data_IF_674195051230
#
_entry.id   IF_674195051230
#
_cell.length_a   1.000
_cell.length_b   1.000
_cell.length_c   1.000
_cell.angle_alpha   90.00
_cell.angle_beta   90.00
_cell.angle_gamma   90.00
#
_symmetry.space_group_name_H-M   'P 1'
#
loop_
_entity.id
_entity.type
_entity.pdbx_description
1 polymer ?
#
# COMPACT_ATOMS: atom_id res chain seq x y z
N UNK A 1 -3.91 14.91 -18.96
CA UNK A 1 -2.36 15.50 -18.59
C UNK A 1 -1.15 14.93 -18.59
N UNK A 2 0.01 15.54 -18.92
CA UNK A 2 0.90 14.43 -18.23
C UNK A 2 1.74 14.86 -16.93
N UNK A 3 2.12 13.56 -16.78
CA UNK A 3 2.82 13.83 -14.90
C UNK A 3 3.66 12.78 -15.25
N UNK A 4 5.01 13.74 -14.55
CA UNK A 4 6.35 13.12 -14.34
C UNK A 4 6.38 12.12 -13.11
N UNK A 5 6.35 10.61 -12.73
CA UNK A 5 7.12 10.12 -11.66
C UNK A 5 8.42 9.66 -11.88
N UNK A 6 8.89 10.26 -10.40
CA UNK A 6 10.88 9.99 -9.78
C UNK A 6 10.15 8.45 -9.23
N UNK A 7 10.85 7.27 -9.66
CA UNK A 7 10.20 6.24 -8.65
C UNK A 7 11.65 5.57 -8.15
N UNK A 8 11.28 4.51 -7.35
CA UNK A 8 12.75 3.95 -6.62
C UNK A 8 12.81 2.82 -6.71
N UNK A 9 13.44 1.97 -8.08
CA UNK A 9 13.46 0.68 -8.09
C UNK A 9 14.28 0.03 -7.70
N UNK A 10 14.38 -1.25 -7.53
CA UNK A 10 15.14 -2.06 -6.91
C UNK A 10 14.57 -3.36 -8.17
N UNK A 11 15.94 -4.06 -8.40
CA UNK A 11 15.68 -5.28 -9.54
C UNK A 11 16.82 -6.28 -8.62
N UNK A 12 16.42 -7.56 -7.84
CA UNK A 12 17.11 -8.25 -7.00
C UNK A 12 17.75 -9.24 -8.10
N UNK A 13 17.62 -8.98 -9.07
CA UNK A 13 18.61 -10.33 -10.41
C UNK A 13 19.49 -9.33 -10.86
N UNK A 14 19.49 -8.22 -10.74
CA UNK A 14 20.60 -7.28 -11.26
C UNK A 14 22.14 -8.08 -10.71
N UNK A 15 23.38 -7.63 -10.90
CA UNK A 15 24.56 -8.40 -10.88
C UNK A 15 25.19 -8.08 -9.31
N UNK A 16 24.75 -6.90 -9.47
CA UNK A 16 24.92 -5.94 -7.99
C UNK A 16 23.30 -5.14 -7.83
N UNK A 17 22.91 -5.64 -6.91
CA UNK A 17 21.62 -5.41 -6.40
C UNK A 17 21.67 -4.06 -5.80
N UNK A 18 21.04 -2.77 -6.17
CA UNK A 18 20.86 -1.69 -5.66
C UNK A 18 20.02 -0.74 -6.50
N UNK A 19 19.13 0.22 -4.98
CA UNK A 19 18.31 1.33 -5.35
C UNK A 19 18.51 1.87 -6.20
N UNK A 20 17.96 2.32 -7.64
CA UNK A 20 18.35 3.49 -8.47
C UNK A 20 16.90 4.42 -8.82
N UNK A 21 16.90 5.62 -9.15
CA UNK A 21 15.19 6.60 -9.47
C UNK A 21 15.62 6.67 -10.87
N UNK A 22 14.30 6.25 -11.10
CA UNK A 22 13.91 6.03 -12.48
C UNK A 22 12.87 7.18 -12.70
N UNK A 23 12.45 8.18 -13.62
CA UNK A 23 12.14 9.24 -14.02
C UNK A 23 10.67 8.41 -15.45
N UNK A 24 9.73 8.57 -15.29
CA UNK A 24 9.08 7.98 -16.43
C UNK A 24 7.61 9.26 -16.19
N UNK A 25 7.23 9.63 -17.42
CA UNK A 25 6.36 10.43 -17.80
C UNK A 25 5.52 9.87 -18.55
N UNK A 26 3.98 9.90 -17.95
CA UNK A 26 2.55 9.31 -18.47
C UNK A 26 1.80 10.30 -18.56
N UNK A 27 0.92 10.44 -19.60
CA UNK A 27 -0.90 10.91 -19.81
C UNK A 27 -1.29 10.43 -19.43
N UNK A 28 -2.23 10.90 -18.44
CA UNK A 28 -3.85 10.35 -17.95
C UNK A 28 -4.58 11.22 -17.64
N UNK A 29 -5.61 11.12 -17.45
CA UNK A 29 -7.00 11.21 -17.89
C UNK A 29 -7.09 12.33 -16.36
N UNK A 30 -7.78 13.73 -16.79
CA UNK A 30 -8.45 14.27 -15.61
C UNK A 30 -8.80 13.73 -14.49
N UNK A 31 -8.26 14.04 -13.10
CA UNK A 31 -8.96 13.08 -12.08
C UNK A 31 -8.44 11.89 -11.74
N UNK A 32 -7.74 11.43 -13.00
CA UNK A 32 -6.91 10.14 -12.26
C UNK A 32 -5.74 10.27 -11.42
N UNK A 33 -5.73 9.16 -10.35
CA UNK A 33 -5.16 8.22 -9.36
C UNK A 33 -3.36 8.35 -9.87
N UNK A 34 -2.72 8.72 -8.84
CA UNK A 34 -0.94 7.58 -8.67
C UNK A 34 -1.24 6.92 -9.11
N UNK A 35 -2.33 5.65 -8.74
CA UNK A 35 -2.21 4.35 -9.35
C UNK A 35 -2.34 4.03 -10.52
N UNK A 36 -2.97 5.15 -11.33
CA UNK A 36 -3.32 4.86 -12.75
C UNK A 36 -2.01 4.91 -13.54
N UNK A 37 -1.41 6.52 -13.26
CA UNK A 37 -0.27 6.49 -14.02
C UNK A 37 1.03 5.05 -13.49
N UNK A 38 0.68 4.76 -12.56
CA UNK A 38 1.75 3.20 -12.21
C UNK A 38 1.71 2.49 -12.98
N UNK A 39 0.13 2.05 -12.97
CA UNK A 39 -0.17 1.01 -13.73
C UNK A 39 -0.07 0.97 -15.37
N UNK A 40 -0.17 2.53 -15.73
CA UNK A 40 -0.08 3.15 -17.33
C UNK A 40 1.46 2.59 -17.75
N UNK A 41 2.66 3.12 -16.89
CA UNK A 41 3.73 3.02 -16.60
C UNK A 41 4.28 1.52 -17.04
N UNK A 42 3.49 0.60 -16.19
CA UNK A 42 4.08 -0.72 -16.43
C UNK A 42 3.42 -1.45 -17.60
N UNK A 43 1.86 -0.92 -18.33
CA UNK A 43 1.65 -1.65 -19.45
C UNK A 43 2.32 -1.03 -20.62
N UNK A 44 2.65 0.24 -20.86
CA UNK A 44 3.18 1.24 -21.78
C UNK A 44 4.65 1.36 -21.91
N UNK A 45 5.22 1.52 -20.66
CA UNK A 45 6.78 1.83 -20.91
C UNK A 45 7.92 0.59 -20.47
N UNK A 46 7.19 0.09 -19.23
CA UNK A 46 8.27 -1.10 -18.37
C UNK A 46 7.42 -2.26 -17.99
N UNK A 47 7.17 -3.54 -18.77
CA UNK A 47 6.72 -4.51 -18.20
C UNK A 47 6.93 -5.24 -16.91
N UNK A 48 8.65 -4.82 -16.73
CA UNK A 48 9.33 -5.30 -15.57
C UNK A 48 9.10 -4.76 -14.44
N UNK A 49 8.12 -3.59 -14.49
CA UNK A 49 7.85 -2.86 -13.21
C UNK A 49 7.12 -3.60 -12.30
N UNK A 50 7.32 -3.53 -10.88
CA UNK A 50 6.52 -4.20 -10.31
C UNK A 50 5.63 -3.86 -9.11
N UNK A 51 4.53 -3.83 -8.89
CA UNK A 51 3.54 -2.81 -7.78
C UNK A 51 2.54 -4.17 -7.39
N UNK A 52 2.19 -4.12 -6.39
CA UNK A 52 0.74 -4.51 -5.59
C UNK A 52 -0.34 -3.78 -6.34
N UNK A 53 -1.20 -3.96 -6.96
CA UNK A 53 -2.44 -3.56 -6.54
C UNK A 53 -3.88 -4.61 -6.43
N UNK A 54 -4.75 -4.30 -6.18
CA UNK A 54 -5.62 -5.08 -6.12
C UNK A 54 -7.48 -4.15 -6.13
N UNK A 55 -8.39 -4.02 -5.39
CA UNK A 55 -9.60 -2.89 -5.21
C UNK A 55 -9.60 -1.94 -5.92
N UNK A 56 -8.68 -1.32 -5.93
CA UNK A 56 -8.61 0.10 -6.51
C UNK A 56 -9.82 1.56 -5.91
N UNK A 57 -10.20 1.23 -4.74
CA UNK A 57 -11.42 1.40 -4.01
C UNK A 57 -11.12 1.64 -2.45
N UNK A 58 -9.38 2.02 -2.63
CA UNK A 58 -8.90 2.29 -0.73
C UNK A 58 -9.33 1.49 0.18
N UNK A 59 -9.62 0.02 -0.06
CA UNK A 59 -10.15 -0.48 0.97
C UNK A 59 -8.84 -1.76 1.08
N UNK A 60 -8.92 -2.47 -0.03
CA UNK A 60 -7.42 -3.58 0.37
C UNK A 60 -6.17 -3.26 1.28
N UNK A 61 -5.55 -2.16 0.79
CA UNK A 61 -3.84 -1.79 0.99
C UNK A 61 -2.79 -1.69 0.20
N UNK A 62 -3.20 -2.84 -0.53
CA UNK A 62 -2.35 -3.46 -1.68
C UNK A 62 -1.10 -2.53 -2.33
N UNK A 63 -1.71 -1.20 -2.62
CA UNK A 63 -1.41 -0.42 -3.24
C UNK A 63 -0.77 0.52 -1.96
N UNK A 64 -0.41 0.47 -0.80
CA UNK A 64 0.37 1.19 -0.20
C UNK A 64 2.02 1.39 -0.40
N UNK A 65 2.09 2.83 -0.40
CA UNK A 65 3.65 3.04 -0.66
C UNK A 65 3.84 4.77 -0.22
N UNK A 66 4.99 4.94 -0.52
CA UNK A 66 5.49 6.56 -0.15
C UNK A 66 5.38 7.41 -1.38
N UNK A 67 4.44 8.17 -0.99
CA UNK A 67 3.94 9.44 -2.29
C UNK A 67 4.64 10.25 -1.54
N UNK A 68 5.80 11.50 -2.11
CA UNK A 68 6.20 12.49 -2.01
C UNK A 68 6.48 12.33 -0.16
N UNK A 69 7.49 11.16 0.48
CA UNK A 69 8.11 10.79 1.67
C UNK A 69 6.85 10.37 2.56
N UNK A 70 5.31 10.49 2.18
CA UNK A 70 4.36 10.51 2.95
C UNK A 70 3.51 8.38 2.63
N UNK A 71 3.38 7.96 3.82
CA UNK A 71 2.31 6.60 3.28
C UNK A 71 1.79 6.95 3.22
N UNK A 72 0.43 6.31 1.53
CA UNK A 72 -0.23 6.76 0.99
C UNK A 72 -1.27 5.56 0.18
N UNK A 73 -2.44 5.64 0.10
CA UNK A 73 -2.79 4.53 -0.93
C UNK A 73 -2.71 5.06 -2.43
N UNK A 74 -1.94 4.74 -3.50
CA UNK A 74 -2.14 5.10 -4.68
C UNK A 74 -3.27 5.30 -5.27
N UNK A 75 -4.44 4.43 -5.03
CA UNK A 75 -5.40 4.20 -5.63
C UNK A 75 -6.85 5.88 -5.23
N UNK A 76 -5.93 6.03 -4.04
CA UNK A 76 -6.81 7.56 -3.07
C UNK A 76 -6.11 8.59 -3.86
N UNK A 77 -4.80 8.74 -3.88
CA UNK A 77 -3.97 9.58 -3.98
C UNK A 77 -4.45 10.19 -5.33
N UNK A 78 -4.97 11.49 -5.86
CA UNK A 78 -4.90 12.39 -7.02
C UNK A 78 -3.98 12.81 -7.20
N UNK A 79 -3.27 12.02 -8.89
CA UNK A 79 -2.17 12.70 -9.52
C UNK A 79 -1.57 14.39 -9.65
N UNK A 80 -3.07 14.76 -9.83
CA UNK A 80 -2.62 16.34 -9.90
C UNK A 80 -2.12 17.21 -8.30
N UNK A 81 -3.04 16.74 -7.67
CA UNK A 81 -2.74 16.76 -6.19
C UNK A 81 -1.57 16.76 -5.60
N UNK A 82 -0.69 15.92 -6.28
CA UNK A 82 0.29 14.86 -5.32
C UNK A 82 1.71 15.69 -6.15
N UNK A 83 1.72 16.30 -7.20
CA UNK A 83 2.89 16.99 -8.14
C UNK A 83 3.15 17.90 -7.21
N UNK A 84 4.52 17.76 -6.84
CA UNK A 84 5.80 18.80 -6.21
C UNK A 84 6.77 19.22 -7.44
N UNK A 85 6.77 20.64 -7.43
CA UNK A 85 7.83 21.39 -8.27
C UNK A 85 8.16 20.12 -9.73
N UNK A 86 6.65 20.02 -10.39
CA UNK A 86 6.17 19.31 -11.53
C UNK A 86 6.68 17.38 -11.53
N UNK A 87 7.16 17.03 -10.20
CA UNK A 87 7.66 15.82 -10.21
C UNK A 87 6.14 14.88 -9.09
N UNK A 88 6.02 13.52 -8.83
CA UNK A 88 5.63 13.46 -7.96
C UNK A 88 6.46 12.24 -7.67
N UNK A 89 7.48 12.04 -6.15
CA UNK A 89 8.10 10.87 -6.09
C UNK A 89 7.61 9.69 -5.60
N UNK A 90 8.40 8.54 -5.82
CA UNK A 90 7.55 7.22 -5.23
C UNK A 90 8.69 6.28 -4.69
N UNK A 91 8.10 5.92 -3.37
CA UNK A 91 9.33 4.69 -2.55
C UNK A 91 8.07 3.43 -2.41
N UNK A 92 8.65 2.55 -2.42
CA UNK A 92 8.15 1.07 -1.78
C UNK A 92 7.64 1.36 -0.12
N UNK A 93 6.79 1.21 0.04
CA UNK A 93 6.27 1.68 1.55
C UNK A 93 7.27 0.98 2.81
N UNK A 94 7.46 1.82 3.79
CA UNK A 94 8.36 1.71 4.74
C UNK A 94 8.51 0.78 5.57
N UNK A 95 9.78 0.30 6.12
CA UNK A 95 10.17 -0.47 7.45
C UNK A 95 9.26 -1.97 7.08
N UNK A 96 9.63 -2.29 6.09
CA UNK A 96 9.29 -3.50 5.26
C UNK A 96 10.86 -3.86 3.85
N UNK A 97 11.16 -5.11 4.13
CA UNK A 97 12.31 -5.58 2.70
C UNK A 97 11.74 -5.15 1.59
N UNK A 98 12.29 -4.87 0.47
CA UNK A 98 11.68 -4.68 -0.39
C UNK A 98 12.40 -6.02 -1.25
N UNK A 99 11.27 -6.58 -1.90
CA UNK A 99 11.50 -7.65 -3.06
C UNK A 99 11.89 -7.17 -4.38
N UNK A 100 11.14 -6.46 -5.01
CA UNK A 100 11.54 -5.93 -6.64
C UNK A 100 10.20 -4.21 -6.80
N UNK A 101 10.76 -3.46 -6.75
CA UNK A 101 10.45 -2.19 -6.76
C UNK A 101 9.70 -1.57 -5.88
N UNK A 102 8.35 -1.39 -5.88
CA UNK A 102 7.41 -1.01 -5.59
C UNK A 102 6.73 -2.89 -4.28
N UNK A 103 7.19 -3.42 -4.83
CA UNK A 103 6.90 -4.82 -4.03
C UNK A 103 8.04 -5.23 -2.67
N UNK A 104 7.52 -5.09 -1.44
CA UNK A 104 7.80 -5.52 -0.47
C UNK A 104 7.49 -6.45 0.75
N UNK A 105 8.53 -7.45 1.15
CA UNK A 105 7.77 -8.64 2.09
C UNK A 105 7.14 -7.76 2.93
N UNK A 106 5.43 -8.74 3.73
CA UNK A 106 5.44 -8.52 4.54
C UNK A 106 5.75 -9.60 5.61
N UNK A 107 6.54 -10.51 5.60
CA UNK A 107 6.39 -11.73 6.79
C UNK A 107 6.82 -11.13 7.74
N UNK A 108 7.41 -10.03 8.27
CA UNK A 108 7.29 -9.22 9.41
C UNK A 108 6.10 -8.69 9.79
N UNK A 109 5.84 -8.28 9.21
CA UNK A 109 4.17 -7.27 9.66
C UNK A 109 3.50 -8.63 10.30
N UNK A 110 3.30 -9.72 9.64
CA UNK A 110 2.21 -11.20 9.65
C UNK A 110 2.62 -11.79 11.09
N UNK A 111 3.76 -11.98 11.22
CA UNK A 111 4.71 -12.43 12.12
C UNK A 111 4.25 -11.58 13.84
N UNK A 112 4.38 -9.67 13.67
CA UNK A 112 3.42 -8.67 14.92
C UNK A 112 2.22 -9.28 14.93
N UNK A 113 1.46 -9.41 14.05
CA UNK A 113 -0.10 -9.97 13.61
C UNK A 113 -0.25 -10.96 14.63
N UNK A 114 0.49 -12.01 14.46
CA UNK A 114 0.42 -13.29 15.10
C UNK A 114 0.68 -13.11 16.27
N UNK A 115 1.48 -12.27 16.86
CA UNK A 115 1.77 -12.35 18.00
C UNK A 115 0.76 -11.45 18.91
N UNK A 116 0.12 -10.50 18.26
CA UNK A 116 -0.82 -9.92 18.94
C UNK A 116 -1.89 -10.81 19.20
N UNK A 117 -2.53 -11.68 18.36
CA UNK A 117 -3.54 -12.67 18.27
C UNK A 117 -4.38 -11.98 18.07
N UNK A 118 -5.34 -11.06 17.23
CA UNK A 118 -6.24 -10.05 16.80
C UNK A 118 -7.35 -10.60 16.74
N UNK A 119 -7.47 -11.83 16.71
CA UNK A 119 -9.25 -12.92 16.84
C UNK A 119 -9.84 -13.06 18.37
N UNK A 120 -11.11 -12.92 18.17
CA UNK A 120 -12.11 -13.08 19.64
C UNK A 120 -11.49 -14.24 20.17
N UNK A 121 -11.35 -14.47 21.50
CA UNK A 121 -11.04 -15.32 22.28
C UNK A 121 -12.17 -15.35 23.36
N UNK A 122 -13.06 -16.51 23.12
CA UNK A 122 -14.32 -16.40 24.14
C UNK A 122 -13.38 -16.77 25.63
N UNK A 123 -14.08 -16.40 26.63
CA UNK A 123 -13.61 -16.59 27.88
C UNK A 123 -14.72 -17.08 28.59
N UNK A 124 -14.66 -18.66 29.24
CA UNK A 124 -15.64 -19.82 29.64
C UNK A 124 -15.48 -20.74 29.08
N UNK A 125 -16.89 -21.34 29.04
CA UNK A 125 -17.51 -22.54 28.23
C UNK A 125 -18.51 -21.54 27.19
N UNK A 126 -18.45 -22.19 26.32
CA UNK A 126 -19.19 -21.95 25.00
C UNK A 126 -20.72 -21.35 25.43
N UNK A 127 -21.47 -20.45 25.39
CA UNK A 127 -22.90 -20.57 25.14
C UNK A 127 -23.61 -21.40 25.03
N UNK A 128 -25.22 -21.38 25.33
CA UNK A 128 -25.79 -22.50 24.77
C UNK A 128 -26.57 -21.75 23.42
N UNK A 129 -25.81 -20.06 23.70
CA UNK A 129 -26.73 -19.64 22.35
C UNK A 129 -25.51 -18.31 21.83
N UNK A 130 -25.83 -17.05 21.35
CA UNK A 130 -25.16 -16.30 21.14
C UNK A 130 -24.20 -15.72 22.07
N UNK A 131 -23.01 -15.17 21.68
CA UNK A 131 -21.96 -14.50 22.63
C UNK A 131 -22.37 -12.97 22.41
N UNK A 132 -22.77 -12.88 24.08
CA UNK A 132 -23.22 -11.19 23.73
C UNK A 132 -22.54 -9.98 24.16
N UNK A 133 -21.99 -9.24 23.30
CA UNK A 133 -20.90 -8.15 23.56
C UNK A 133 -22.16 -7.20 24.34
N UNK A 134 -21.52 -6.64 25.22
CA UNK A 134 -21.26 -5.42 25.71
C UNK A 134 -21.69 -4.49 24.68
N UNK A 135 -22.74 -2.77 25.23
CA UNK A 135 -22.35 -1.97 24.43
C UNK A 135 -20.69 -1.06 24.18
N UNK A 136 -20.36 -0.87 25.48
CA UNK A 136 -19.09 -0.86 26.27
C UNK A 136 -17.92 -1.18 25.40
N UNK A 137 -18.08 -2.61 25.31
CA UNK A 137 -17.13 -3.35 24.40
C UNK A 137 -17.16 -3.13 23.32
N UNK A 138 -17.84 -3.16 22.61
CA UNK A 138 -18.48 -2.92 21.03
C UNK A 138 -18.27 -1.24 20.75
N UNK A 139 -18.28 -0.47 21.80
CA UNK A 139 -17.73 1.00 21.26
C UNK A 139 -15.70 1.02 21.48
N UNK A 140 -15.52 0.02 22.44
CA UNK A 140 -13.84 0.40 22.21
C UNK A 140 -13.41 -0.47 21.00
N UNK A 141 -13.84 -1.50 20.52
CA UNK A 141 -13.17 -2.30 19.68
C UNK A 141 -13.68 -1.60 17.81
N UNK A 142 -14.76 -0.51 18.10
CA UNK A 142 -15.11 0.09 16.93
C UNK A 142 -14.09 0.53 15.70
N UNK A 143 -12.97 1.28 16.58
CA UNK A 143 -11.50 1.69 15.86
C UNK A 143 -10.58 0.92 14.70
N UNK A 144 -10.46 -0.86 16.25
CA UNK A 144 -10.02 -1.83 15.32
C UNK A 144 -10.51 -2.35 13.90
N UNK A 145 -11.90 -2.81 14.20
CA UNK A 145 -12.16 -2.75 12.27
C UNK A 145 -11.72 -2.16 11.06
N UNK A 146 -11.41 -0.49 11.16
CA UNK A 146 -10.64 0.48 10.55
C UNK A 146 -9.71 0.37 10.03
N UNK A 147 -9.07 -0.27 10.67
CA UNK A 147 -7.57 -0.56 10.20
C UNK A 147 -7.11 -1.70 8.86
N UNK A 148 -7.10 -1.57 7.47
CA UNK A 148 -7.04 -2.63 6.05
C UNK A 148 -6.08 -2.88 6.13
N UNK A 149 -5.09 -3.45 7.04
CA UNK A 149 -3.92 -3.91 7.06
C UNK A 149 -2.84 -3.93 6.08
N UNK A 150 -2.57 -2.25 5.56
CA UNK A 150 -1.54 -1.28 4.57
C UNK A 150 -0.21 -2.05 4.79
N UNK A 151 0.18 -2.31 6.16
CA UNK A 151 1.67 -2.16 6.98
C UNK A 151 1.97 -0.62 6.90
N UNK A 152 1.32 0.39 6.17
CA UNK A 152 2.22 1.87 6.38
C UNK A 152 1.90 2.65 7.45
#
# INVERSE_FOLDING_TARGET
MDVTLKIKRFDPEAAEPESFWQDFTVAIDDGGTVLDALIKIREDHDGTFSLRCSCRSSICGSCAMRINGHARLACKTQAFTAIKDGIITIEPAGNMPVIKDLVVDFDSFWDKINQIEPYLKPEGPEPEAEYIASNESMLHLSSVPSCIMCGA
#
